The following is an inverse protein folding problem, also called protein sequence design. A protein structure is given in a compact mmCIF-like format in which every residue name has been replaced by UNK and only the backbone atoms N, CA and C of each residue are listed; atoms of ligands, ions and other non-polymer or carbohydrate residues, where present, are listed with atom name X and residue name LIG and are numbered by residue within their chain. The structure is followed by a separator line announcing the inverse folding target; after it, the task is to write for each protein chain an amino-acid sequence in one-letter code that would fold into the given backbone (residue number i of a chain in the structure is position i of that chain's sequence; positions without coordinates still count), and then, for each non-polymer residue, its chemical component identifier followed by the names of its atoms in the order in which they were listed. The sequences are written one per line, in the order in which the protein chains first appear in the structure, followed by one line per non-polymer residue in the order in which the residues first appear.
data_IF_831606602118
#
_entry.id   IF_831606602118
#
_cell.length_a   1.000
_cell.length_b   1.000
_cell.length_c   1.000
_cell.angle_alpha   90.00
_cell.angle_beta   90.00
_cell.angle_gamma   90.00
#
_symmetry.space_group_name_H-M   'P 1'
#
loop_
_entity.id
_entity.type
_entity.pdbx_description
1 polymer ?
#
# COMPACT_ATOMS: atom_id res chain seq x y z
N UNK A 1 -34.44 -18.63 -50.44
CA UNK A 1 -33.18 -17.83 -50.34
C UNK A 1 -33.93 -17.38 -49.09
N UNK A 2 -33.55 -17.88 -48.04
CA UNK A 2 -33.54 -17.29 -46.58
C UNK A 2 -32.69 -16.95 -45.96
N UNK A 3 -32.38 -15.26 -45.46
CA UNK A 3 -31.46 -14.81 -44.71
C UNK A 3 -31.70 -14.91 -43.60
N UNK A 4 -31.30 -15.57 -42.56
CA UNK A 4 -30.88 -15.30 -41.36
C UNK A 4 -30.71 -14.04 -40.72
N UNK A 5 -30.79 -13.35 -39.50
CA UNK A 5 -30.00 -12.81 -39.30
C UNK A 5 -29.22 -12.85 -38.12
N UNK A 6 -27.93 -12.03 -37.90
CA UNK A 6 -26.74 -12.08 -37.14
C UNK A 6 -27.08 -11.57 -35.83
N UNK A 7 -27.35 -12.48 -34.94
CA UNK A 7 -26.97 -12.03 -32.93
C UNK A 7 -25.96 -11.56 -32.80
N UNK A 8 -25.82 -9.99 -32.68
CA UNK A 8 -24.78 -9.51 -31.87
C UNK A 8 -25.17 -9.50 -30.19
N UNK A 9 -23.94 -9.88 -29.59
CA UNK A 9 -24.06 -10.09 -28.40
C UNK A 9 -23.88 -8.97 -27.79
N UNK A 10 -24.18 -8.52 -26.78
CA UNK A 10 -24.14 -6.86 -25.99
C UNK A 10 -23.14 -7.63 -24.77
N UNK A 11 -21.75 -7.22 -25.24
CA UNK A 11 -20.94 -7.58 -23.89
C UNK A 11 -20.52 -6.52 -23.20
N UNK A 12 -21.17 -5.34 -22.87
CA UNK A 12 -20.43 -4.34 -22.66
C UNK A 12 -21.29 -3.99 -20.69
N UNK A 13 -22.05 -4.02 -20.41
CA UNK A 13 -22.87 -3.98 -19.41
C UNK A 13 -22.71 -4.43 -17.78
N UNK A 14 -21.26 -5.36 -17.63
CA UNK A 14 -21.38 -5.83 -16.54
C UNK A 14 -19.98 -4.96 -15.57
N UNK A 15 -19.16 -4.58 -16.13
CA UNK A 15 -18.30 -4.06 -15.72
C UNK A 15 -18.46 -2.54 -14.81
N UNK A 16 -19.99 -2.29 -15.45
CA UNK A 16 -19.74 -0.80 -15.34
C UNK A 16 -20.55 -0.62 -13.34
N UNK A 17 -21.15 -1.93 -13.19
CA UNK A 17 -22.24 -2.00 -12.22
C UNK A 17 -21.19 -2.37 -11.19
N UNK A 18 -20.28 -2.86 -11.24
CA UNK A 18 -19.54 -3.68 -10.02
C UNK A 18 -18.93 -2.27 -9.46
N UNK A 19 -18.46 -1.52 -10.17
CA UNK A 19 -17.83 -0.24 -9.58
C UNK A 19 -18.49 0.82 -8.63
N UNK A 20 -19.95 0.71 -8.78
CA UNK A 20 -20.64 1.62 -8.47
C UNK A 20 -21.46 1.27 -7.51
N UNK A 21 -21.33 -0.02 -7.18
CA UNK A 21 -22.38 -0.48 -5.81
C UNK A 21 -21.05 -0.98 -4.64
N UNK A 22 -20.12 -0.57 -4.62
CA UNK A 22 -19.18 -0.63 -3.56
C UNK A 22 -19.02 0.95 -3.17
N UNK A 23 -19.78 1.87 -3.73
CA UNK A 23 -19.46 3.47 -3.43
C UNK A 23 -21.38 3.84 -2.38
N UNK A 24 -22.03 2.70 -1.82
CA UNK A 24 -23.32 3.00 -1.42
C UNK A 24 -22.80 2.84 0.32
N UNK A 25 -22.61 4.24 0.77
CA UNK A 25 -22.70 5.33 1.75
C UNK A 25 -22.54 4.28 3.15
N UNK A 26 -21.31 3.60 3.87
CA UNK A 26 -20.96 3.26 4.83
C UNK A 26 -20.62 4.38 5.66
N UNK A 27 -21.53 4.34 7.18
CA UNK A 27 -20.54 6.06 7.98
C UNK A 27 -19.27 5.85 8.27
N UNK A 28 -18.50 6.84 7.83
CA UNK A 28 -17.22 6.63 7.95
C UNK A 28 -16.31 6.63 9.02
N UNK A 29 -15.24 5.78 9.57
CA UNK A 29 -14.82 5.60 10.74
C UNK A 29 -13.21 5.46 10.62
N UNK A 30 -12.04 5.49 11.01
CA UNK A 30 -10.60 5.37 10.89
C UNK A 30 -9.76 4.54 11.97
N UNK A 31 -9.04 3.62 11.88
CA UNK A 31 -7.47 3.03 12.72
C UNK A 31 -7.23 4.28 13.69
N UNK A 32 -6.50 3.48 14.19
CA UNK A 32 -5.80 4.04 15.24
C UNK A 32 -4.21 5.02 14.92
N UNK A 33 -4.30 6.87 15.25
CA UNK A 33 -3.27 7.23 14.43
C UNK A 33 -3.85 7.97 13.56
N UNK A 34 -5.12 7.57 12.67
CA UNK A 34 -5.46 7.90 11.62
C UNK A 34 -5.11 7.26 10.32
N UNK A 35 -3.57 6.44 10.40
CA UNK A 35 -3.11 6.08 9.19
C UNK A 35 -3.16 4.45 9.32
N UNK A 36 -2.95 4.08 10.15
CA UNK A 36 -2.33 2.60 10.60
C UNK A 36 -1.17 1.97 9.54
N UNK A 37 -1.28 1.37 9.29
CA UNK A 37 0.37 0.59 8.29
C UNK A 37 -0.02 1.03 6.73
N UNK A 38 -1.07 1.88 6.32
CA UNK A 38 -1.38 1.92 5.25
C UNK A 38 -1.19 3.08 4.79
N UNK A 39 -0.06 4.18 3.98
CA UNK A 39 0.22 5.15 3.52
C UNK A 39 -0.70 5.15 1.76
N UNK A 40 -1.50 6.49 1.59
CA UNK A 40 -2.39 6.29 0.31
C UNK A 40 -0.74 6.44 -0.87
N UNK A 41 -1.26 5.40 -1.38
CA UNK A 41 -0.23 5.12 -2.95
C UNK A 41 1.13 4.73 -3.04
N UNK A 42 1.52 4.04 -1.18
CA UNK A 42 2.53 3.47 -0.96
C UNK A 42 2.72 1.87 -1.35
N UNK A 43 1.49 1.23 -1.48
CA UNK A 43 1.43 -0.34 -1.56
C UNK A 43 1.87 -0.79 -2.67
N UNK A 44 1.36 0.02 -3.99
CA UNK A 44 1.35 -0.61 -5.39
C UNK A 44 3.01 0.04 -5.78
N UNK A 45 3.52 -1.24 -6.47
CA UNK A 45 4.59 -0.70 -7.37
C UNK A 45 4.42 -1.61 -8.56
N UNK A 46 4.56 -1.06 -10.11
CA UNK A 46 4.89 -1.40 -11.47
C UNK A 46 5.46 -2.32 -11.19
N UNK A 47 4.33 -3.99 -12.24
CA UNK A 47 4.49 -5.33 -12.05
C UNK A 47 4.37 -5.88 -11.27
N UNK A 48 3.78 -5.52 -10.01
CA UNK A 48 3.62 -6.38 -8.76
C UNK A 48 2.75 -7.71 -9.19
N UNK A 49 2.10 -7.82 -10.23
CA UNK A 49 1.78 -9.35 -10.35
C UNK A 49 2.20 -10.25 -10.94
N UNK A 50 3.91 -9.80 -11.21
CA UNK A 50 4.61 -10.29 -11.62
C UNK A 50 6.02 -10.97 -10.86
N UNK A 51 5.89 -12.27 -10.47
CA UNK A 51 7.08 -13.21 -10.09
C UNK A 51 8.32 -13.53 -11.49
N UNK A 52 9.24 -12.82 -11.20
CA UNK A 52 10.11 -13.55 -12.28
C UNK A 52 10.10 -15.16 -12.40
N UNK A 53 10.21 -15.82 -13.41
CA UNK A 53 10.25 -17.10 -13.45
C UNK A 53 12.26 -17.58 -13.68
N UNK A 54 13.09 -17.09 -13.11
CA UNK A 54 14.53 -17.18 -12.74
C UNK A 54 14.52 -16.78 -11.58
N UNK A 55 15.53 -17.95 -10.79
CA UNK A 55 15.80 -17.50 -9.30
C UNK A 55 16.62 -16.04 -9.18
N UNK A 56 16.41 -15.00 -8.34
CA UNK A 56 16.85 -14.01 -8.29
C UNK A 56 16.68 -13.64 -6.65
N UNK A 57 17.56 -12.61 -6.49
CA UNK A 57 17.82 -12.08 -4.77
C UNK A 57 18.01 -10.67 -5.27
N UNK A 58 16.84 -10.01 -5.18
CA UNK A 58 16.68 -8.52 -5.28
C UNK A 58 16.73 -7.36 -4.13
N UNK A 59 16.76 -6.30 -3.79
CA UNK A 59 16.99 -5.21 -3.54
C UNK A 59 15.97 -4.12 -4.20
N UNK A 60 14.85 -3.57 -3.29
CA UNK A 60 14.07 -2.69 -3.46
C UNK A 60 13.93 -1.92 -2.19
N UNK A 61 14.41 -0.53 -2.64
CA UNK A 61 14.37 0.64 -1.53
C UNK A 61 13.49 2.01 -2.19
N UNK A 62 12.66 2.03 -0.97
CA UNK A 62 11.79 3.30 -1.66
C UNK A 62 11.70 4.54 -0.45
N UNK A 63 11.53 5.67 -0.72
CA UNK A 63 11.83 6.96 0.33
C UNK A 63 10.17 7.34 -0.06
N UNK A 64 9.44 7.42 1.16
CA UNK A 64 7.97 7.69 1.33
C UNK A 64 8.20 9.20 2.15
N UNK A 65 7.69 9.91 1.75
CA UNK A 65 7.16 11.16 2.24
C UNK A 65 5.85 11.43 2.20
N UNK A 66 5.16 11.64 3.40
CA UNK A 66 3.63 11.91 3.54
C UNK A 66 3.57 13.45 4.70
N UNK A 67 3.01 14.16 4.08
CA UNK A 67 2.46 15.29 4.92
C UNK A 67 0.69 15.60 4.91
N UNK A 68 -0.14 15.25 6.07
CA UNK A 68 -1.54 15.11 5.92
C UNK A 68 -2.05 15.95 7.08
N UNK A 69 -3.26 16.06 7.27
CA UNK A 69 -4.35 16.18 8.48
C UNK A 69 -5.47 15.39 8.89
N UNK A 70 -5.69 15.86 9.74
CA UNK A 70 -7.63 15.78 9.80
C UNK A 70 -7.99 16.52 10.72
N UNK A 71 -8.66 17.40 10.24
CA UNK A 71 -9.31 18.71 10.99
C UNK A 71 -10.07 18.43 12.35
N UNK A 72 -10.24 19.78 13.00
CA UNK A 72 -10.76 19.54 14.44
C UNK A 72 -11.92 19.23 14.19
N UNK A 73 -12.46 18.58 13.30
CA UNK A 73 -13.86 18.18 13.74
C UNK A 73 -14.17 16.46 13.98
N UNK A 74 -12.98 15.98 14.02
CA UNK A 74 -12.83 14.21 14.21
C UNK A 74 -11.75 14.29 15.45
N UNK A 75 -12.28 13.51 16.44
CA UNK A 75 -11.60 12.74 17.41
C UNK A 75 -10.80 11.80 16.54
N UNK A 76 -9.56 11.69 16.93
CA UNK A 76 -8.62 10.48 16.17
C UNK A 76 -7.83 9.74 17.95
N UNK A 77 -7.69 8.62 18.07
CA UNK A 77 -7.56 7.75 18.90
C UNK A 77 -5.91 7.85 18.37
N UNK A 78 -5.12 8.14 19.36
CA UNK A 78 -3.62 8.60 18.88
C UNK A 78 -2.88 7.55 20.40
N UNK A 79 -2.26 6.57 20.55
CA UNK A 79 -1.46 5.45 21.62
C UNK A 79 -2.34 6.34 23.13
N UNK A 80 -3.62 5.89 23.34
CA UNK A 80 -4.67 5.54 24.22
C UNK A 80 -4.95 7.15 24.45
N UNK A 81 -4.84 7.65 23.75
CA UNK A 81 -5.57 9.58 23.64
C UNK A 81 -6.41 9.63 22.58
N UNK A 82 -7.71 10.47 23.10
CA UNK A 82 -8.41 11.01 21.49
C UNK A 82 -7.57 12.72 21.70
N UNK A 83 -6.86 12.84 20.11
CA UNK A 83 -6.27 13.84 19.41
C UNK A 83 -7.60 14.79 18.97
N UNK A 84 -7.45 15.97 18.84
CA UNK A 84 -8.09 16.59 18.01
C UNK A 84 -7.44 17.55 16.72
N UNK A 85 -7.43 18.31 15.64
CA UNK A 85 -6.84 18.63 14.62
C UNK A 85 -4.84 18.05 14.46
N UNK A 86 -5.70 16.59 13.81
CA UNK A 86 -4.41 15.96 13.85
C UNK A 86 -3.59 16.33 12.82
N UNK A 87 -1.92 16.51 12.93
CA UNK A 87 -1.21 16.73 11.70
C UNK A 87 -0.52 15.71 11.70
N UNK A 88 0.31 15.23 10.85
CA UNK A 88 1.45 13.74 10.47
C UNK A 88 2.36 14.10 9.46
N UNK A 89 3.31 14.34 9.67
CA UNK A 89 4.36 14.31 8.94
C UNK A 89 5.51 13.19 9.01
N UNK A 90 5.82 11.99 7.94
CA UNK A 90 5.74 10.86 7.70
C UNK A 90 7.23 10.64 6.72
N UNK A 91 8.21 10.74 6.65
CA UNK A 91 9.63 9.89 5.94
C UNK A 91 9.62 8.57 6.30
N UNK A 92 9.27 7.46 5.51
CA UNK A 92 9.94 6.02 5.52
C UNK A 92 10.17 5.70 4.48
N UNK A 93 11.63 4.63 5.04
CA UNK A 93 12.61 4.60 3.62
C UNK A 93 12.34 2.71 4.01
N UNK A 94 11.44 2.23 3.61
CA UNK A 94 11.42 0.54 3.57
C UNK A 94 12.80 0.19 2.91
N UNK A 95 13.53 -0.86 3.13
CA UNK A 95 13.99 -1.84 2.84
C UNK A 95 13.79 -3.16 2.55
N UNK A 96 13.77 -3.81 1.16
CA UNK A 96 12.70 -4.63 1.23
C UNK A 96 14.18 -5.82 0.52
N UNK A 97 14.33 -6.81 1.24
CA UNK A 97 15.14 -8.26 0.32
C UNK A 97 14.12 -8.89 -0.31
N UNK A 98 13.63 -9.10 -1.50
CA UNK A 98 13.24 -10.33 -2.39
C UNK A 98 13.95 -11.65 -2.53
N UNK A 99 13.63 -12.50 -2.26
CA UNK A 99 14.25 -13.41 -3.03
C UNK A 99 13.43 -14.08 -3.19
N UNK A 100 13.22 -14.72 -5.39
CA UNK A 100 12.75 -15.35 -6.07
C UNK A 100 13.31 -17.06 -5.74
N UNK A 101 12.54 -17.80 -5.50
CA UNK A 101 12.90 -19.35 -5.27
C UNK A 101 13.05 -19.72 -6.95
N UNK A 102 13.83 -21.10 -6.92
CA UNK A 102 14.25 -21.64 -8.35
C UNK A 102 12.80 -22.98 -8.47
N UNK A 103 11.87 -22.61 -9.10
CA UNK A 103 10.84 -23.25 -9.54
C UNK A 103 10.43 -24.00 -11.04
N UNK A 104 11.99 -23.51 -11.46
CA UNK A 104 11.62 -24.63 -13.28
C UNK A 104 10.55 -23.63 -13.96
N UNK A 105 10.76 -23.79 -14.83
CA UNK A 105 10.15 -23.27 -15.97
C UNK A 105 8.19 -23.02 -16.04
N UNK A 106 7.75 -23.76 -14.74
CA UNK A 106 6.35 -23.90 -14.47
C UNK A 106 5.35 -22.39 -15.12
N UNK A 107 4.46 -22.55 -15.13
CA UNK A 107 3.52 -21.37 -14.79
C UNK A 107 3.07 -20.61 -13.56
N UNK A 108 3.73 -21.25 -12.35
CA UNK A 108 3.90 -21.21 -10.90
C UNK A 108 5.22 -20.70 -10.49
N UNK A 109 5.61 -19.70 -10.00
CA UNK A 109 6.82 -18.92 -9.25
C UNK A 109 6.59 -18.68 -8.39
N UNK A 110 7.54 -18.86 -7.06
CA UNK A 110 7.07 -17.97 -5.65
C UNK A 110 8.39 -16.87 -5.51
N UNK A 111 8.26 -16.53 -4.61
CA UNK A 111 9.67 -15.81 -3.91
C UNK A 111 8.77 -15.18 -2.14
N UNK A 112 9.40 -15.32 -1.70
CA UNK A 112 9.87 -14.69 0.02
C UNK A 112 10.55 -12.92 -0.04
N UNK A 113 9.65 -12.56 0.81
CA UNK A 113 10.20 -10.87 1.24
C UNK A 113 10.69 -10.70 2.69
N UNK A 114 11.32 -10.20 2.90
CA UNK A 114 11.55 -9.19 3.99
C UNK A 114 11.77 -7.54 4.07
N UNK A 115 10.92 -7.10 5.15
CA UNK A 115 10.77 -5.18 4.59
C UNK A 115 11.21 -4.69 5.86
N UNK A 116 12.37 -4.30 6.54
CA UNK A 116 12.69 -3.49 7.15
C UNK A 116 12.39 -1.89 7.03
N UNK A 117 11.73 -0.94 7.33
CA UNK A 117 11.38 0.23 7.40
C UNK A 117 11.88 0.79 8.15
N UNK A 118 12.76 2.28 8.02
CA UNK A 118 13.34 3.17 8.76
C UNK A 118 12.41 4.33 8.75
N UNK A 119 11.50 4.82 10.00
CA UNK A 119 10.96 5.85 9.83
C UNK A 119 11.12 7.08 10.52
N UNK A 120 11.35 8.33 10.16
CA UNK A 120 10.75 9.48 10.76
C UNK A 120 9.92 9.84 10.97
N UNK A 121 9.32 10.69 11.97
CA UNK A 121 7.61 10.80 11.85
C UNK A 121 7.56 11.96 12.73
N UNK A 122 6.71 13.32 12.78
CA UNK A 122 5.99 14.20 13.14
C UNK A 122 4.63 14.55 13.67
N UNK A 123 4.19 14.25 14.75
CA UNK A 123 3.01 14.41 15.34
C UNK A 123 2.78 15.11 15.77
N UNK A 124 1.51 16.33 15.49
CA UNK A 124 1.25 17.27 16.02
C UNK A 124 -0.38 17.34 16.27
N UNK A 125 -1.20 17.40 17.38
CA UNK A 125 -2.38 17.56 17.86
C UNK A 125 -2.85 18.50 19.02
N UNK A 126 -3.81 18.83 18.52
CA UNK A 126 -4.32 19.50 20.06
C UNK A 126 -5.25 18.65 21.07
N UNK A 127 -4.55 18.56 22.08
CA UNK A 127 -4.87 17.51 23.31
C UNK A 127 -5.89 18.20 24.30
N UNK A 128 -6.90 17.98 24.69
CA UNK A 128 -7.83 18.28 25.85
C UNK A 128 -7.40 17.85 27.01
N UNK A 129 -7.06 18.26 27.85
CA UNK A 129 -7.41 17.75 29.40
C UNK A 129 -8.56 18.90 30.59
N UNK A 130 -9.56 18.04 30.92
CA UNK A 130 -10.18 18.77 31.36
C UNK A 130 -10.92 20.17 30.81
N UNK A 131 -10.94 21.00 31.07
CA UNK A 131 -11.50 22.34 30.35
C UNK A 131 -10.53 23.00 29.33
N UNK A 132 -8.79 22.19 29.69
CA UNK A 132 -7.78 22.91 28.72
C UNK A 132 -7.35 22.19 27.60
N UNK A 133 -7.11 23.35 26.32
CA UNK A 133 -6.62 22.43 25.31
C UNK A 133 -5.46 23.29 25.19
N UNK A 134 -4.12 22.04 24.73
CA UNK A 134 -3.22 22.72 23.90
C UNK A 134 -2.63 22.19 23.21
N UNK A 135 -2.15 22.72 22.68
CA UNK A 135 -1.26 22.04 21.34
C UNK A 135 -0.08 21.26 21.48
N UNK A 136 0.24 19.98 21.11
CA UNK A 136 1.33 19.25 21.66
C UNK A 136 1.81 18.67 20.06
N UNK A 137 3.72 18.90 19.90
CA UNK A 137 3.64 18.34 18.70
C UNK A 137 5.28 17.28 19.32
N UNK A 138 4.89 15.78 18.58
CA UNK A 138 5.99 15.04 18.88
C UNK A 138 6.32 14.82 17.81
N UNK A 139 7.98 14.10 18.09
CA UNK A 139 8.45 13.72 16.79
C UNK A 139 9.31 11.93 17.21
N UNK A 140 9.65 10.71 16.60
CA UNK A 140 10.23 9.75 16.76
C UNK A 140 10.92 9.34 15.33
N UNK A 141 12.11 8.97 15.34
CA UNK A 141 12.57 8.16 14.37
C UNK A 141 13.15 6.78 15.34
N UNK A 142 13.38 6.06 14.05
CA UNK A 142 13.94 4.82 13.96
C UNK A 142 13.55 3.21 13.11
N UNK A 143 13.41 2.01 13.43
CA UNK A 143 13.12 1.09 12.87
C UNK A 143 11.53 1.03 13.28
N UNK A 144 10.87 0.92 12.07
CA UNK A 144 9.33 0.46 11.98
C UNK A 144 9.08 -0.35 12.41
N UNK A 145 7.99 -1.33 12.21
CA UNK A 145 7.51 -2.52 12.41
C UNK A 145 8.15 -3.75 11.51
N UNK A 146 8.56 -4.75 11.25
CA UNK A 146 9.17 -5.46 10.02
C UNK A 146 8.00 -5.96 9.57
N UNK A 147 8.18 -6.15 8.34
CA UNK A 147 7.28 -6.77 7.12
C UNK A 147 7.87 -8.48 6.38
N UNK A 148 7.34 -9.21 6.66
CA UNK A 148 7.48 -10.41 6.60
C UNK A 148 6.76 -11.04 5.60
N UNK A 149 7.04 -11.11 4.47
CA UNK A 149 6.52 -12.00 3.37
C UNK A 149 6.68 -13.38 3.27
N UNK A 150 6.32 -14.26 3.95
CA UNK A 150 6.79 -15.64 3.76
C UNK A 150 6.77 -16.56 2.28
N UNK A 151 5.54 -16.02 1.82
CA UNK A 151 5.01 -16.33 0.77
C UNK A 151 4.65 -15.26 -0.61
N UNK A 152 5.04 -15.18 -1.69
CA UNK A 152 4.43 -14.71 -3.38
C UNK A 152 4.08 -15.60 -3.91
N UNK A 153 3.38 -16.22 -4.35
CA UNK A 153 2.85 -16.77 -5.32
C UNK A 153 2.77 -16.41 -6.80
N UNK A 154 3.42 -16.12 -8.12
CA UNK A 154 2.79 -15.64 -9.13
C UNK A 154 2.30 -17.17 -10.27
N UNK A 155 1.39 -16.50 -10.40
CA UNK A 155 0.65 -17.37 -12.29
C UNK A 155 1.10 -16.70 -12.84
N UNK A 156 1.45 -17.09 -14.08
CA UNK A 156 1.53 -16.38 -15.27
C UNK A 156 0.37 -16.88 -16.51
N UNK A 157 -0.67 -16.48 -16.74
CA UNK A 157 -1.77 -16.79 -17.62
C UNK A 157 -1.32 -16.68 -19.05
N UNK A 158 0.04 -15.80 -19.49
CA UNK A 158 0.48 -15.76 -20.85
C UNK A 158 1.57 -14.88 -20.30
N UNK A 159 2.42 -14.56 -21.53
CA UNK A 159 3.72 -13.99 -21.42
C UNK A 159 3.34 -12.57 -21.60
N UNK A 160 2.16 -11.49 -21.38
CA UNK A 160 1.83 -9.94 -21.31
C UNK A 160 0.66 -10.80 -19.53
N UNK A 161 0.37 -11.58 -19.03
CA UNK A 161 -0.66 -11.76 -18.39
C UNK A 161 -0.51 -12.31 -16.82
N UNK A 162 -0.48 -11.41 -16.04
CA UNK A 162 0.28 -12.38 -14.69
C UNK A 162 -0.46 -11.66 -13.67
N UNK A 163 -0.29 -12.79 -12.26
CA UNK A 163 -1.32 -12.50 -11.48
C UNK A 163 -0.16 -12.82 -9.87
N UNK A 164 -0.39 -12.78 -9.13
CA UNK A 164 0.57 -12.51 -7.38
C UNK A 164 0.25 -12.46 -6.79
N UNK A 165 -0.03 -13.48 -5.55
CA UNK A 165 -1.05 -13.48 -4.53
C UNK A 165 0.05 -13.34 -3.24
N UNK A 166 -0.18 -12.67 -2.29
CA UNK A 166 1.03 -12.48 -1.10
C UNK A 166 0.54 -12.88 0.31
N UNK A 167 0.90 -13.12 1.35
CA UNK A 167 0.64 -12.88 2.47
C UNK A 167 1.85 -12.07 3.30
N UNK A 168 1.41 -10.92 3.96
CA UNK A 168 2.11 -10.70 4.94
C UNK A 168 2.17 -10.36 6.01
N UNK A 169 2.98 -10.28 7.28
CA UNK A 169 3.02 -10.65 8.41
C UNK A 169 3.72 -9.26 8.84
N UNK A 170 3.28 -8.29 9.69
CA UNK A 170 3.13 -7.08 10.32
C UNK A 170 3.99 -7.48 11.33
N UNK A 171 5.11 -7.45 12.19
CA UNK A 171 5.98 -7.64 13.19
C UNK A 171 5.45 -6.34 14.51
N UNK A 172 5.45 -6.81 15.77
CA UNK A 172 5.56 -5.39 16.18
C UNK A 172 6.81 -4.92 17.00
N UNK A 173 7.56 -4.61 16.07
CA UNK A 173 9.03 -4.36 16.41
C UNK A 173 9.48 -3.13 16.56
N UNK A 174 8.99 -2.46 16.43
CA UNK A 174 9.17 -0.85 16.23
C UNK A 174 8.80 -0.58 17.84
N UNK A 175 9.50 0.53 18.16
CA UNK A 175 9.03 1.08 19.74
C UNK A 175 7.82 1.88 19.82
N UNK A 176 7.38 1.54 21.16
CA UNK A 176 6.03 1.98 21.23
C UNK A 176 5.89 1.93 22.69
N UNK A 177 5.17 3.49 23.03
CA UNK A 177 4.81 3.88 24.18
C UNK A 177 3.61 4.84 23.78
N UNK A 178 2.56 4.51 25.23
CA UNK A 178 1.63 4.67 25.69
C UNK A 178 1.46 6.14 25.89
N UNK A 179 0.56 7.20 25.36
CA UNK A 179 0.37 8.53 25.43
C UNK A 179 1.48 9.14 25.00
N UNK A 180 2.47 8.81 24.12
CA UNK A 180 3.23 9.81 23.20
C UNK A 180 2.15 9.66 21.49
N UNK A 181 2.46 10.92 21.10
CA UNK A 181 1.95 11.59 20.17
C UNK A 181 2.64 10.50 18.74
N UNK A 182 3.74 10.43 18.93
CA UNK A 182 4.60 9.71 17.77
C UNK A 182 5.53 8.70 18.72
N UNK A 183 5.47 6.91 17.40
CA UNK A 183 5.97 6.02 18.10
C UNK A 183 6.30 5.77 16.61
N UNK A 184 7.63 4.75 16.95
CA UNK A 184 8.18 4.36 15.43
C UNK A 184 7.24 2.90 15.14
N UNK A 185 6.85 2.28 15.99
CA UNK A 185 6.13 0.96 15.94
C UNK A 185 4.36 1.47 16.54
N UNK A 186 3.64 0.53 15.68
CA UNK A 186 1.84 0.70 16.39
C UNK A 186 1.50 -0.42 17.49
N UNK A 187 2.50 -1.32 18.02
CA UNK A 187 2.39 -2.32 18.91
C UNK A 187 1.04 -3.06 18.85
N UNK A 188 0.78 -3.64 17.68
CA UNK A 188 0.17 -4.96 17.34
C UNK A 188 0.62 -5.91 15.75
N UNK A 189 -0.08 -6.63 15.89
CA UNK A 189 0.37 -7.55 14.88
C UNK A 189 -0.58 -7.35 13.55
N UNK A 190 -0.13 -6.97 12.42
CA UNK A 190 -1.07 -7.17 11.17
C UNK A 190 -0.71 -8.29 9.75
N UNK A 191 -2.04 -8.86 9.85
CA UNK A 191 -2.14 -9.72 8.68
C UNK A 191 -2.18 -9.56 7.59
N UNK A 192 -1.56 -9.57 6.24
CA UNK A 192 -1.90 -8.64 4.87
C UNK A 192 -2.07 -10.19 3.86
N UNK A 193 -3.06 -11.08 3.45
CA UNK A 193 -3.58 -11.03 2.60
C UNK A 193 -3.49 -10.18 1.38
N UNK A 194 -2.61 -10.44 -0.53
CA UNK A 194 -3.06 -9.69 -0.76
C UNK A 194 -3.01 -10.55 -1.87
N UNK A 195 -3.99 -10.04 -3.30
CA UNK A 195 -3.48 -10.12 -4.97
C UNK A 195 -3.57 -9.31 -5.61
N UNK A 196 -2.44 -9.18 -6.59
CA UNK A 196 -2.24 -8.35 -7.39
C UNK A 196 -2.38 -8.69 -9.33
N UNK A 197 -2.53 -8.09 -10.17
CA UNK A 197 -2.78 -8.37 -11.82
C UNK A 197 -2.03 -7.41 -12.49
N UNK A 198 -1.42 -8.05 -12.99
CA UNK A 198 -0.88 -6.86 -14.04
C UNK A 198 -0.45 -7.21 -15.58
N UNK A 199 -1.12 -6.73 -16.69
CA UNK A 199 -1.45 -6.81 -17.95
C UNK A 199 -0.19 -5.64 -18.42
N UNK A 200 0.39 -6.54 -19.29
CA UNK A 200 1.41 -5.93 -20.38
C UNK A 200 0.73 -5.80 -21.76
N UNK A 201 0.91 -4.41 -22.25
CA UNK A 201 0.49 -4.24 -24.17
C UNK A 201 1.46 -4.18 -24.97
N UNK A 202 2.71 -4.65 -25.03
CA UNK A 202 3.92 -4.19 -25.75
C UNK A 202 3.29 -3.47 -26.89
N UNK A 203 2.41 -3.92 -27.92
CA UNK A 203 1.97 -3.20 -28.99
C UNK A 203 1.94 -1.90 -29.12
N UNK A 204 0.89 -1.23 -28.11
CA UNK A 204 1.00 -0.04 -27.10
C UNK A 204 2.20 0.77 -26.40
N UNK A 205 2.57 -0.36 -25.71
CA UNK A 205 3.44 0.08 -24.70
C UNK A 205 3.03 0.38 -23.17
N UNK A 206 1.32 -0.17 -22.88
CA UNK A 206 0.91 0.17 -21.99
C UNK A 206 1.17 -1.34 -20.62
N UNK A 207 1.14 -0.76 -19.54
CA UNK A 207 1.47 -1.31 -18.76
C UNK A 207 0.18 -0.53 -17.83
N UNK A 208 -1.00 -2.07 -16.99
CA UNK A 208 -1.88 -1.98 -16.16
C UNK A 208 -1.50 -3.06 -15.00
N UNK A 209 -1.54 -2.51 -13.94
CA UNK A 209 -1.36 -3.07 -12.68
C UNK A 209 -2.74 -2.86 -11.80
N UNK A 210 -3.40 -3.57 -10.68
CA UNK A 210 -4.04 -3.60 -9.95
C UNK A 210 -3.73 -4.77 -8.87
N UNK A 211 -3.98 -3.51 -7.59
CA UNK A 211 -3.62 -4.68 -6.34
C UNK A 211 -4.80 -4.67 -5.11
N UNK A 212 -5.34 -5.71 -4.92
CA UNK A 212 -6.43 -5.62 -4.04
C UNK A 212 -5.90 -6.39 -2.90
N UNK A 213 -6.04 -5.98 -1.18
CA UNK A 213 -5.84 -6.32 -0.36
C UNK A 213 -6.42 -6.26 1.32
N UNK A 214 -6.08 -7.01 2.13
CA UNK A 214 -7.20 -6.76 3.53
C UNK A 214 -6.36 -6.82 4.29
N UNK A 215 -6.16 -6.02 5.41
CA UNK A 215 -5.40 -5.99 6.65
C UNK A 215 -6.14 -6.19 7.88
N UNK A 216 -5.82 -7.64 8.71
CA UNK A 216 -6.53 -7.72 9.92
C UNK A 216 -5.38 -7.20 11.12
N UNK A 217 -5.50 -6.76 11.93
CA UNK A 217 -5.07 -6.19 13.20
C UNK A 217 -5.24 -7.06 14.59
N UNK A 218 -4.35 -7.37 15.06
CA UNK A 218 -4.26 -7.72 16.26
C UNK A 218 -4.86 -6.82 17.33
N UNK A 219 -4.93 -6.95 18.53
CA UNK A 219 -5.16 -6.11 19.93
C UNK A 219 -3.70 -5.41 20.04
N UNK A 220 -3.83 -3.98 20.27
CA UNK A 220 -2.58 -3.59 21.05
C UNK A 220 -3.10 -3.36 22.52
N UNK A 221 -2.40 -4.11 23.06
CA UNK A 221 -2.89 -4.53 24.34
C UNK A 221 -2.53 -3.43 25.40
N UNK A 222 -1.26 -2.77 25.10
CA UNK A 222 -1.24 -1.62 25.47
C UNK A 222 -2.28 -0.47 26.36
N UNK A 223 -3.05 0.08 25.06
CA UNK A 223 -4.40 0.63 25.00
C UNK A 223 -5.39 -0.19 24.55
N UNK A 224 -5.24 -1.26 24.89
CA UNK A 224 -6.78 -1.92 25.09
C UNK A 224 -7.66 -1.45 23.50
N UNK A 225 -6.69 -1.08 22.49
CA UNK A 225 -7.34 -0.47 21.19
C UNK A 225 -7.23 -1.80 19.87
N UNK A 226 -8.39 -1.99 19.69
CA UNK A 226 -8.40 -2.95 18.36
C UNK A 226 -8.91 -2.50 17.17
N UNK A 227 -7.82 -2.29 15.75
CA UNK A 227 -8.02 -1.09 14.32
C UNK A 227 -8.88 -2.45 14.02
N UNK A 228 -10.21 -2.24 13.39
CA UNK A 228 -10.63 -3.07 12.24
C UNK A 228 -9.94 -3.74 10.72
N UNK A 229 -10.69 -4.50 10.43
CA UNK A 229 -9.74 -4.51 9.43
C UNK A 229 -10.07 -3.72 8.38
N UNK A 230 -8.97 -3.63 7.44
CA UNK A 230 -8.87 -2.14 6.28
C UNK A 230 -8.73 -3.34 4.99
N UNK A 231 -9.67 -2.64 3.40
CA UNK A 231 -9.74 -3.13 2.41
C UNK A 231 -8.76 -2.19 1.66
N UNK A 232 -8.14 -2.25 0.90
CA UNK A 232 -6.96 -1.48 0.31
C UNK A 232 -7.39 -2.06 -1.49
N UNK A 233 -7.57 -1.34 -2.32
CA UNK A 233 -7.07 -0.77 -3.38
C UNK A 233 -6.66 -0.34 -4.09
N UNK A 234 -5.56 -1.06 -5.12
CA UNK A 234 -4.27 0.18 -5.84
C UNK A 234 -4.24 -0.46 -7.21
N UNK A 235 -4.10 0.72 -7.95
CA UNK A 235 -4.07 0.52 -9.39
C UNK A 235 -3.29 1.52 -10.39
N UNK A 236 -2.53 0.94 -11.21
CA UNK A 236 -1.84 1.90 -12.10
C UNK A 236 -1.53 1.83 -13.06
N UNK A 237 -1.46 2.31 -13.85
CA UNK A 237 -1.63 2.99 -15.32
C UNK A 237 -0.47 3.16 -15.75
N UNK A 238 0.01 2.72 -16.92
CA UNK A 238 1.41 3.78 -17.41
C UNK A 238 2.15 3.07 -18.71
N UNK A 239 2.25 3.94 -19.53
CA UNK A 239 2.45 3.94 -21.20
C UNK A 239 4.08 4.59 -21.34
N UNK A 240 5.30 3.40 -21.55
CA UNK A 240 6.51 3.93 -22.31
C UNK A 240 6.29 4.55 -22.95
N UNK A 241 7.60 5.73 -23.04
CA UNK A 241 7.51 6.17 -23.99
C UNK A 241 9.09 6.18 -25.15
N UNK A 242 10.09 5.10 -24.35
CA UNK A 242 11.02 4.82 -25.30
C UNK A 242 11.96 5.00 -24.40
N UNK A 243 13.18 4.83 -24.70
CA UNK A 243 14.84 5.11 -23.64
C UNK A 243 14.20 4.64 -22.29
N UNK A 244 13.42 3.75 -21.95
CA UNK A 244 13.09 2.84 -20.87
C UNK A 244 12.16 3.91 -19.97
N UNK A 245 12.19 5.19 -20.24
CA UNK A 245 11.07 6.06 -19.39
C UNK A 245 9.25 5.88 -19.73
N UNK A 246 8.89 5.77 -18.56
CA UNK A 246 7.65 5.73 -18.71
C UNK A 246 6.63 6.79 -17.78
N UNK A 247 5.24 6.96 -18.35
CA UNK A 247 4.09 8.17 -17.65
C UNK A 247 3.12 7.38 -17.31
N UNK A 248 2.34 7.81 -16.56
CA UNK A 248 1.01 7.38 -16.40
C UNK A 248 0.26 7.77 -15.08
N UNK A 249 -0.50 7.24 -14.28
CA UNK A 249 -1.69 7.39 -13.15
C UNK A 249 -1.31 6.44 -12.47
N UNK A 250 -1.51 6.80 -10.81
CA UNK A 250 -1.67 5.71 -9.98
C UNK A 250 -3.04 6.27 -9.58
N UNK A 251 -3.73 5.17 -8.70
CA UNK A 251 -4.96 4.72 -7.45
C UNK A 251 -4.91 4.76 -6.19
N UNK A 252 -5.17 4.64 -5.14
CA UNK A 252 -5.14 4.04 -4.03
C UNK A 252 -6.25 4.47 -3.33
N UNK A 253 -6.84 3.40 -3.07
CA UNK A 253 -8.24 3.68 -1.83
C UNK A 253 -7.91 2.36 -1.09
N UNK A 254 -8.54 3.05 0.01
CA UNK A 254 -8.63 2.41 1.41
C UNK A 254 -10.00 2.35 2.14
N UNK A 255 -10.52 0.97 2.93
CA UNK A 255 -11.77 1.87 3.55
C UNK A 255 -11.37 0.66 4.87
N UNK A 256 -12.04 0.91 5.50
CA UNK A 256 -11.87 -0.03 7.20
C UNK A 256 -13.49 -0.37 6.76
N UNK A 257 -13.96 -1.70 6.94
CA UNK A 257 -14.68 -2.73 7.20
C UNK A 257 -15.30 -2.96 8.63
N UNK A 258 -15.85 -2.35 9.24
CA UNK A 258 -16.11 -2.29 10.43
C UNK A 258 -15.76 -1.31 11.52
N UNK A 259 -16.37 -1.06 13.08
CA UNK A 259 -16.11 0.02 14.20
C UNK A 259 -14.54 -0.96 14.57
N UNK A 260 -13.71 -0.29 14.92
CA UNK A 260 -12.61 -0.23 16.25
C UNK A 260 -13.07 -0.99 17.33
N UNK A 261 -12.50 -1.78 18.23
CA UNK A 261 -13.14 -2.34 19.30
C UNK A 261 -12.13 -1.42 20.31
N UNK A 262 -12.48 -1.04 21.57
CA UNK A 262 -11.78 -1.05 22.24
C UNK A 262 -12.68 0.70 23.72
N UNK A 263 -12.10 0.98 24.64
CA UNK A 263 -12.38 2.01 24.93
C UNK A 263 -12.42 3.14 24.74
N UNK A 264 -11.66 3.64 24.21
CA UNK A 264 -11.31 4.80 22.90
C UNK A 264 -12.21 4.52 21.93
N UNK A 265 -12.59 3.63 21.33
CA UNK A 265 -13.36 3.12 19.90
C UNK A 265 -15.03 3.64 20.74
N UNK A 266 -15.04 3.31 21.46
CA UNK A 266 -16.49 3.38 22.01
C UNK A 266 -16.98 4.38 22.51
N UNK A 267 -16.09 5.67 22.98
CA UNK A 267 -16.54 6.90 23.07
C UNK A 267 -16.03 7.72 21.94
N UNK A 268 -15.61 7.71 21.13
CA UNK A 268 -15.83 7.57 19.48
C UNK A 268 -16.91 7.11 18.47
N UNK A 269 -17.73 6.34 19.08
CA UNK A 269 -19.27 6.05 18.62
C UNK A 269 -18.69 4.81 17.54
N UNK A 270 -17.56 4.16 17.36
CA UNK A 270 -16.47 3.19 16.66
C UNK A 270 -15.96 4.80 15.56
N UNK A 271 -14.97 3.76 15.33
CA UNK A 271 -14.08 4.14 14.47
C UNK A 271 -13.42 3.94 13.11
N UNK A 272 -14.13 4.14 11.95
CA UNK A 272 -13.82 3.51 10.58
C UNK A 272 -13.65 4.76 9.64
N UNK A 273 -12.54 4.23 8.95
CA UNK A 273 -12.38 5.59 7.72
C UNK A 273 -12.19 4.98 6.65
N UNK A 274 -12.28 6.30 5.76
CA UNK A 274 -11.71 6.02 3.90
C UNK A 274 -10.93 7.00 3.55
N UNK A 275 -10.05 6.46 2.54
CA UNK A 275 -9.33 7.33 1.72
C UNK A 275 -9.24 6.97 0.67
N UNK A 276 -9.25 8.22 -0.59
CA UNK A 276 -9.11 7.67 -1.95
C UNK A 276 -8.22 8.78 -2.53
N UNK A 277 -7.10 8.35 -2.81
CA UNK A 277 -5.98 9.49 -3.29
C UNK A 277 -5.50 8.75 -4.90
N UNK A 278 -5.09 9.75 -5.72
CA UNK A 278 -4.92 9.65 -7.55
C UNK A 278 -3.87 10.51 -7.79
N UNK A 279 -2.85 10.52 -8.54
CA UNK A 279 -1.95 11.10 -9.05
C UNK A 279 -1.21 10.60 -10.16
N UNK A 280 0.08 11.38 -10.48
CA UNK A 280 0.84 10.74 -11.47
C UNK A 280 1.67 10.02 -11.11
N UNK A 281 2.24 9.38 -12.13
CA UNK A 281 3.78 8.46 -12.27
C UNK A 281 4.43 7.92 -12.94
N UNK A 282 5.82 8.73 -12.93
CA UNK A 282 6.91 8.39 -13.73
C UNK A 282 8.15 7.09 -13.20
N UNK A 283 8.14 6.69 -14.68
CA UNK A 283 8.86 5.14 -14.38
C UNK A 283 10.26 5.34 -15.22
N UNK A 284 10.90 4.61 -14.56
CA UNK A 284 12.51 4.83 -15.72
C UNK A 284 13.07 3.17 -15.41
N UNK A 285 13.23 1.96 -16.56
CA UNK A 285 14.03 0.82 -16.58
C UNK A 285 15.14 0.97 -17.63
N UNK A 286 16.08 0.75 -17.39
CA UNK A 286 18.02 0.41 -17.44
C UNK A 286 18.29 -0.54 -16.99
N UNK A 287 19.50 -0.11 -17.30
CA UNK A 287 20.97 -1.08 -16.79
C UNK A 287 21.92 0.26 -16.23
N UNK A 288 22.26 -0.35 -14.91
CA UNK A 288 23.62 0.39 -14.03
C UNK A 288 24.35 -1.20 -13.91
N UNK A 289 25.30 -0.57 -14.89
CA UNK A 289 26.38 -1.53 -15.52
C UNK A 289 25.72 -2.66 -16.14
N UNK A 290 26.13 -3.84 -15.65
CA UNK A 290 25.39 -5.14 -16.20
C UNK A 290 24.17 -5.56 -15.75
N UNK A 291 23.51 -4.43 -14.85
CA UNK A 291 22.42 -5.21 -14.02
C UNK A 291 21.08 -4.02 -14.43
N UNK A 292 19.92 -5.11 -14.73
CA UNK A 292 18.32 -4.03 -14.93
C UNK A 292 18.74 -3.93 -13.43
N UNK A 293 17.96 -2.21 -13.56
CA UNK A 293 17.51 -1.81 -12.41
C UNK A 293 16.27 -0.35 -12.73
N UNK A 294 15.18 -0.41 -12.22
CA UNK A 294 13.85 0.17 -12.28
C UNK A 294 13.93 1.36 -11.02
N UNK A 295 13.20 2.32 -11.37
CA UNK A 295 13.21 3.59 -10.51
C UNK A 295 11.63 4.09 -10.95
N UNK A 296 11.22 4.35 -9.88
CA UNK A 296 9.77 5.01 -9.71
C UNK A 296 9.29 5.96 -9.52
N UNK A 297 8.78 7.52 -9.73
CA UNK A 297 8.60 8.42 -8.70
C UNK A 297 6.99 8.73 -9.35
N UNK A 298 6.08 9.17 -7.71
CA UNK A 298 4.59 9.00 -7.34
C UNK A 298 4.49 10.37 -6.67
N UNK A 299 3.50 11.25 -7.34
CA UNK A 299 3.16 11.82 -6.27
C UNK A 299 1.54 11.66 -6.33
N UNK A 300 0.84 11.31 -4.82
CA UNK A 300 -0.53 10.68 -4.58
C UNK A 300 -1.25 11.21 -4.13
N UNK A 301 -1.67 12.76 -4.20
CA UNK A 301 -2.43 13.64 -3.45
C UNK A 301 -3.50 12.77 -3.02
N UNK A 302 -4.47 13.06 -1.56
CA UNK A 302 -5.71 12.61 -1.42
C UNK A 302 -6.65 13.22 -2.01
N UNK A 303 -7.74 12.89 -2.95
CA UNK A 303 -8.88 13.16 -3.29
C UNK A 303 -9.92 13.87 -2.60
N UNK A 304 -10.12 12.54 -1.46
CA UNK A 304 -11.13 12.59 -0.34
C UNK A 304 -10.97 11.51 0.69
N UNK A 305 -11.21 11.96 1.63
CA UNK A 305 -11.01 11.10 3.39
C UNK A 305 -12.67 11.42 3.82
N UNK A 306 -12.57 10.38 4.52
CA UNK A 306 -13.29 10.16 6.11
C UNK A 306 -12.48 10.15 7.43
N UNK A 307 -12.24 10.81 8.54
CA UNK A 307 -11.34 10.39 9.33
C UNK A 307 -10.36 9.22 9.57
N UNK A 308 -9.54 9.83 8.53
CA UNK A 308 -8.13 9.52 8.20
C UNK A 308 -7.41 10.61 7.11
N UNK A 309 -6.23 10.53 7.72
CA UNK A 309 -5.32 11.76 7.47
C UNK A 309 -5.82 12.05 5.93
N UNK A 310 -6.07 12.88 5.52
CA UNK A 310 -5.42 13.45 4.12
C UNK A 310 -4.46 14.91 3.76
N UNK A 311 -3.55 14.23 2.72
CA UNK A 311 -2.55 15.07 2.69
C UNK A 311 -1.86 14.58 0.93
N UNK A 312 -0.46 14.88 0.97
CA UNK A 312 0.15 14.19 -0.01
C UNK A 312 1.12 13.00 0.49
N UNK A 313 1.23 12.26 -1.09
CA UNK A 313 2.25 11.25 -0.76
C UNK A 313 3.18 11.27 -2.13
N UNK A 314 4.27 11.62 -1.00
CA UNK A 314 5.14 11.22 -2.47
C UNK A 314 6.52 10.42 -2.16
N UNK A 315 6.66 9.45 -3.37
CA UNK A 315 7.45 8.32 -3.02
C UNK A 315 8.17 7.85 -4.28
N UNK A 316 9.79 7.70 -4.26
CA UNK A 316 10.11 7.55 -4.87
C UNK A 316 10.98 5.68 -4.29
N UNK A 317 10.84 4.85 -5.50
CA UNK A 317 11.55 3.35 -5.45
C UNK A 317 12.47 3.44 -6.10
N UNK A 318 13.29 2.45 -5.73
CA UNK A 318 14.81 1.94 -6.72
C UNK A 318 14.68 0.10 -6.42
N UNK A 319 14.93 -0.18 -7.47
CA UNK A 319 14.85 -1.64 -7.67
C UNK A 319 16.06 -2.22 -8.44
N UNK A 320 16.85 -3.16 -8.12
CA UNK A 320 17.94 -3.88 -8.51
C UNK A 320 17.98 -5.30 -7.82
N UNK A 321 18.41 -6.12 -9.20
CA UNK A 321 18.99 -7.20 -8.54
C UNK A 321 20.27 -7.61 -8.05
N UNK A 322 20.08 -8.00 -6.67
CA UNK A 322 22.04 -8.19 -6.23
C UNK A 322 22.56 -9.23 -6.60
N UNK A 323 21.61 -10.79 -6.86
CA UNK A 323 21.88 -11.80 -7.80
C UNK A 323 21.24 -12.28 -8.56
N UNK A 324 21.95 -12.48 -9.97
CA UNK A 324 21.05 -12.92 -10.94
C UNK A 324 21.83 -14.45 -11.20
N UNK A 325 20.48 -15.03 -11.98
CA UNK A 325 21.66 -16.59 -12.48
C UNK A 325 22.08 -16.26 -13.73
N UNK A 326 23.39 -17.28 -13.89
CA UNK A 326 24.83 -17.17 -14.76
C UNK A 326 23.96 -16.60 -15.86
N UNK A 327 24.42 -16.10 -17.32
CA UNK A 327 23.99 -16.36 -18.05
C UNK A 327 23.68 -17.31 -18.84
N UNK A 328 23.23 -18.14 -20.14
CA UNK A 328 23.02 -19.46 -20.42
C UNK A 328 24.58 -19.84 -21.05
N UNK A 329 25.48 -20.65 -21.20
CA UNK A 329 26.64 -21.08 -21.74
C UNK A 329 26.62 -20.31 -23.30
N UNK A 330 26.99 -19.63 -24.08
CA UNK A 330 26.93 -19.34 -25.77
C UNK A 330 27.18 -20.34 -25.88
N UNK A 331 26.12 -20.52 -27.56
CA UNK A 331 25.94 -21.82 -28.26
C UNK A 331 27.80 -22.33 -29.08
#
# INVERSE_FOLDING_TARGET
MSSQPSKTVKSTTIATVLVAAVMASCPAVATEGGLGRVVQGSNLQPKAGIVPNVPILALNVSSIYFNGNIGASAGVPVAGNIALDLKAEVSMTPITLLKVWDTGEGRWNYASAITVPIIWNRVTATVSAGNATTQRSQSASGIFDVLITPIIAGYHFSPTSHMAMSFGIWAPTGSFETGRLANTGLNYWTFSPTVAYTKLVPESGFEFTAQAGVQFNSRNTATDYKSAPLVTFDALIQKSLGDGFAIGANLSWVQQVGDDEGPLADRLNGFVGHALAIGPTIGWSGNIGNRPAEATFRWTPTVTSGRRLSGDTLMLTFSLPLVMPAPPPAP
#
